data_IF_298679563376
#
_entry.id   IF_298679563376
#
_cell.length_a   1.000
_cell.length_b   1.000
_cell.length_c   1.000
_cell.angle_alpha   90.00
_cell.angle_beta   90.00
_cell.angle_gamma   90.00
#
_symmetry.space_group_name_H-M   'P 1'
#
loop_
_entity.id
_entity.type
_entity.pdbx_description
1 polymer ?
#
# COMPACT_ATOMS: atom_id res chain seq x y z
N UNK A 1 14.94 0.41 1.75
CA UNK A 1 14.27 1.65 2.10
C UNK A 1 12.16 1.19 0.94
N UNK A 2 11.31 1.72 1.40
CA UNK A 2 9.61 1.73 1.26
C UNK A 2 9.57 2.33 -0.09
N UNK A 3 9.88 1.80 -1.08
CA UNK A 3 9.51 2.33 -2.43
C UNK A 3 10.14 3.33 -2.73
N UNK A 4 11.43 3.73 -2.34
CA UNK A 4 11.83 4.80 -2.63
C UNK A 4 11.62 6.45 -1.94
N UNK A 5 10.79 6.19 -1.10
CA UNK A 5 10.57 6.95 -0.07
C UNK A 5 12.00 7.66 0.66
N UNK A 6 11.52 9.12 0.76
CA UNK A 6 12.58 9.68 1.61
C UNK A 6 12.42 9.48 3.13
N UNK A 7 11.18 9.23 3.43
CA UNK A 7 10.47 9.64 5.18
C UNK A 7 9.43 8.35 5.29
N UNK A 8 9.06 7.97 6.28
CA UNK A 8 7.57 6.93 6.46
C UNK A 8 7.47 7.29 7.93
N UNK A 9 6.15 7.14 7.89
CA UNK A 9 5.64 7.81 9.27
C UNK A 9 3.96 6.62 9.72
N UNK A 10 3.58 6.69 10.29
CA UNK A 10 2.87 5.74 10.68
C UNK A 10 1.83 6.65 11.90
N UNK A 11 0.19 6.67 11.24
CA UNK A 11 -0.49 7.25 12.01
C UNK A 11 -1.91 6.27 12.44
N UNK A 12 -2.27 6.53 13.83
CA UNK A 12 -3.42 6.29 13.72
C UNK A 12 -4.52 6.06 12.72
N UNK A 13 -5.05 5.08 12.52
CA UNK A 13 -6.46 5.43 11.76
C UNK A 13 -7.42 4.10 12.04
N UNK A 14 -8.75 4.32 11.58
CA UNK A 14 -9.58 3.18 11.12
C UNK A 14 -10.04 2.20 10.30
N UNK A 15 -9.43 0.87 10.66
CA UNK A 15 -10.05 0.05 10.19
C UNK A 15 -11.80 -1.20 10.72
N UNK A 16 -12.24 -1.38 10.10
CA UNK A 16 -13.16 -2.06 11.01
C UNK A 16 -12.75 -3.52 11.60
N UNK A 17 -11.97 -3.77 11.19
CA UNK A 17 -11.04 -5.38 11.02
C UNK A 17 -10.36 -5.53 12.06
N UNK A 18 -9.73 -4.38 12.25
CA UNK A 18 -8.52 -3.99 12.90
C UNK A 18 -8.72 -3.24 14.59
N UNK A 19 -7.56 -3.41 15.39
CA UNK A 19 -7.81 -2.73 16.63
C UNK A 19 -6.35 -2.93 17.24
N UNK A 20 -5.64 -2.61 17.49
CA UNK A 20 -5.41 -1.09 16.98
C UNK A 20 -4.75 -1.31 15.52
N UNK A 21 -5.43 0.12 15.06
CA UNK A 21 -5.29 0.46 13.70
C UNK A 21 -4.42 1.72 12.72
N UNK A 22 -3.43 1.51 12.00
CA UNK A 22 -2.43 2.51 12.24
C UNK A 22 -2.25 2.13 10.27
N UNK A 23 -1.91 3.58 9.64
CA UNK A 23 -1.65 4.25 8.40
C UNK A 23 -0.68 4.42 8.08
N UNK A 24 0.18 3.20 7.04
CA UNK A 24 1.91 3.82 6.92
C UNK A 24 1.46 5.04 5.20
N UNK A 25 1.82 6.31 5.63
CA UNK A 25 2.33 7.05 4.73
C UNK A 25 4.54 7.25 4.33
N UNK A 26 4.01 7.45 3.30
CA UNK A 26 5.84 7.82 2.99
C UNK A 26 5.91 9.13 2.20
N UNK A 27 6.83 9.72 2.36
CA UNK A 27 7.06 11.25 1.55
C UNK A 27 8.14 10.66 0.67
N UNK A 28 7.50 11.39 -0.60
CA UNK A 28 8.74 11.17 -1.50
C UNK A 28 8.53 12.95 -2.44
N UNK A 29 10.19 12.96 -2.43
CA UNK A 29 10.15 14.32 -3.05
C UNK A 29 9.68 14.55 -3.99
N UNK A 30 9.00 15.38 -4.90
CA UNK A 30 7.96 15.94 -5.93
C UNK A 30 6.71 15.17 -5.96
N UNK A 31 6.46 14.34 -5.01
CA UNK A 31 4.97 13.82 -4.99
C UNK A 31 4.38 13.84 -3.31
N UNK A 32 5.31 14.12 -2.06
CA UNK A 32 5.01 14.77 -1.03
C UNK A 32 4.70 13.37 -0.21
N UNK A 33 3.57 13.58 0.53
CA UNK A 33 3.02 12.86 1.74
C UNK A 33 2.36 11.80 0.58
N UNK A 34 2.21 10.04 0.39
CA UNK A 34 1.37 9.39 0.03
C UNK A 34 1.31 8.14 1.14
N UNK A 35 0.06 7.91 1.17
CA UNK A 35 -0.98 7.00 1.52
C UNK A 35 -0.43 5.76 0.96
N UNK A 36 0.48 4.82 1.45
CA UNK A 36 1.28 3.43 1.44
C UNK A 36 0.39 2.17 1.76
N UNK A 37 -0.69 2.10 2.17
CA UNK A 37 -2.10 1.37 2.62
C UNK A 37 -2.02 1.13 3.91
N UNK A 38 -3.15 0.51 4.74
CA UNK A 38 -3.46 0.11 6.28
C UNK A 38 -2.65 -1.08 6.80
N UNK A 39 -2.46 -0.85 8.31
CA UNK A 39 -2.21 -1.97 9.01
C UNK A 39 -2.95 -2.15 10.29
N UNK A 40 -2.74 -3.35 11.32
CA UNK A 40 -3.26 -3.17 12.26
C UNK A 40 -3.09 -4.97 12.64
N UNK A 41 -3.96 -4.99 13.78
CA UNK A 41 -3.84 -6.03 14.33
C UNK A 41 -5.26 -6.40 14.57
N UNK A 42 -5.64 -7.99 13.96
CA UNK A 42 -7.25 -8.04 13.89
C UNK A 42 -7.70 -8.38 14.87
N UNK A 43 -9.21 -8.07 15.16
CA UNK A 43 -9.87 -7.42 16.37
C UNK A 43 -10.38 -9.73 16.57
N UNK A 44 -10.69 -9.58 17.69
CA UNK A 44 -11.28 -11.07 17.65
C UNK A 44 -12.52 -11.33 16.84
N UNK A 45 -13.10 -10.56 16.49
CA UNK A 45 -14.32 -10.82 15.53
C UNK A 45 -14.56 -11.56 14.04
N UNK A 46 -13.29 -11.28 14.10
CA UNK A 46 -12.50 -11.83 12.71
C UNK A 46 -11.47 -12.82 12.78
N UNK A 47 -11.04 -13.11 13.93
CA UNK A 47 -10.21 -13.90 14.21
C UNK A 47 -10.99 -15.69 14.88
N UNK A 48 -11.79 -14.81 16.06
CA UNK A 48 -12.42 -16.44 16.86
C UNK A 48 -13.36 -17.51 15.87
N UNK A 49 -14.09 -16.86 14.60
CA UNK A 49 -14.65 -17.57 13.71
C UNK A 49 -13.40 -18.39 13.23
N UNK A 50 -12.40 -18.49 12.97
CA UNK A 50 -11.74 -19.13 11.93
C UNK A 50 -10.90 -19.94 13.17
N UNK A 51 -11.27 -20.33 14.61
CA UNK A 51 -10.54 -21.06 15.53
C UNK A 51 -9.12 -20.10 16.07
N UNK A 52 -8.46 -19.26 15.67
CA UNK A 52 -7.84 -18.41 16.08
C UNK A 52 -7.74 -17.61 17.07
N UNK A 53 -6.86 -17.95 18.01
CA UNK A 53 -6.75 -17.53 19.53
C UNK A 53 -5.56 -16.56 19.35
N UNK A 54 -4.57 -16.39 18.88
CA UNK A 54 -3.62 -15.12 19.10
C UNK A 54 -3.45 -14.32 18.22
N UNK A 55 -3.15 -12.97 18.56
CA UNK A 55 -2.96 -12.05 18.20
C UNK A 55 -2.26 -12.09 16.52
N UNK A 56 -2.94 -11.37 15.51
CA UNK A 56 -2.59 -11.43 14.05
C UNK A 56 -2.49 -9.85 13.31
N UNK A 57 -1.24 -9.98 13.03
CA UNK A 57 -0.80 -8.83 12.47
C UNK A 57 -1.39 -8.55 10.92
N UNK A 58 -2.07 -7.65 10.34
CA UNK A 58 -1.86 -7.42 8.90
C UNK A 58 -1.86 -5.94 8.43
N UNK A 59 -1.43 -6.23 7.12
CA UNK A 59 -0.69 -5.31 6.16
C UNK A 59 -1.73 -5.47 4.41
N UNK A 60 -1.76 -4.08 3.86
CA UNK A 60 -2.22 -4.13 3.08
C UNK A 60 -1.66 -2.89 1.95
N UNK A 61 -1.14 -2.91 0.90
CA UNK A 61 -0.60 -2.21 0.00
C UNK A 61 -1.21 -1.92 -0.84
N UNK A 62 -1.16 -0.89 -1.60
CA UNK A 62 -1.36 -1.05 -3.08
C UNK A 62 -0.67 -0.53 -4.17
N UNK A 63 -0.34 -1.67 -4.98
CA UNK A 63 0.88 -2.30 -5.83
C UNK A 63 0.90 -1.64 -7.17
N UNK A 64 -0.40 -1.29 -7.24
CA UNK A 64 -0.73 -0.40 -8.36
C UNK A 64 0.22 1.45 -8.13
N UNK A 65 -0.01 1.78 -7.12
CA UNK A 65 0.51 2.91 -6.73
C UNK A 65 1.77 3.09 -6.50
N UNK A 66 2.84 1.94 -5.91
CA UNK A 66 3.88 2.01 -5.78
C UNK A 66 4.52 1.59 -7.15
N UNK A 67 4.21 0.85 -7.86
CA UNK A 67 4.62 0.92 -9.63
C UNK A 67 4.58 2.23 -10.72
N UNK A 68 3.42 3.23 -10.37
CA UNK A 68 2.91 4.39 -10.71
C UNK A 68 3.76 5.50 -10.52
N UNK A 69 4.09 5.33 -8.49
CA UNK A 69 5.41 6.16 -8.15
C UNK A 69 6.73 5.71 -8.81
N UNK A 70 6.98 4.73 -8.69
CA UNK A 70 8.21 3.81 -9.53
C UNK A 70 8.47 4.41 -10.85
N UNK A 71 7.83 4.47 -11.53
CA UNK A 71 7.54 4.41 -12.94
C UNK A 71 7.43 5.49 -13.75
N UNK A 72 7.46 6.00 -12.22
CA UNK A 72 6.51 7.52 -13.38
C UNK A 72 5.41 7.74 -14.43
N UNK A 73 4.30 7.16 -13.86
CA UNK A 73 3.32 6.93 -14.65
C UNK A 73 1.75 7.78 -13.36
N UNK A 74 1.33 8.98 -14.66
CA UNK A 74 0.24 9.60 -13.52
C UNK A 74 -0.62 9.02 -13.84
N UNK A 75 -1.42 8.02 -14.55
CA UNK A 75 -2.57 7.55 -14.73
C UNK A 75 -2.60 5.92 -14.97
N UNK A 76 -3.12 5.21 -13.77
CA UNK A 76 -3.52 4.02 -13.45
C UNK A 76 -3.93 3.57 -14.68
N UNK A 77 -4.79 3.62 -15.45
CA UNK A 77 -5.27 3.40 -16.54
C UNK A 77 -4.35 2.70 -17.80
N UNK A 78 -2.56 3.49 -17.74
CA UNK A 78 -1.62 2.40 -18.37
C UNK A 78 -1.61 1.46 -17.71
N UNK A 79 -1.52 1.07 -16.64
CA UNK A 79 -0.85 -0.05 -15.96
C UNK A 79 -2.04 -1.28 -16.68
N UNK A 80 -3.41 -1.36 -16.99
CA UNK A 80 -4.24 -1.66 -17.59
C UNK A 80 -4.36 -2.11 -19.11
N UNK A 81 -3.34 -0.83 -19.72
CA UNK A 81 -3.65 -0.85 -21.25
C UNK A 81 -3.27 -1.69 -22.06
N UNK A 82 -3.71 -2.29 -22.90
CA UNK A 82 -3.26 -3.55 -23.51
C UNK A 82 -2.64 -3.03 -25.33
N UNK A 83 -1.85 -1.80 -25.01
CA UNK A 83 -0.91 -1.45 -26.11
C UNK A 83 0.31 -2.31 -25.79
N UNK A 84 0.49 -3.55 -26.70
CA UNK A 84 2.02 -3.96 -26.61
C UNK A 84 3.60 -3.34 -26.88
N UNK A 85 3.17 -1.90 -27.75
CA UNK A 85 4.18 -0.76 -27.41
C UNK A 85 4.48 -0.12 -26.08
N UNK A 86 3.50 0.35 -25.77
CA UNK A 86 3.73 0.68 -24.12
C UNK A 86 4.40 -0.68 -22.91
N UNK A 87 3.87 -1.72 -22.99
CA UNK A 87 4.47 -2.93 -22.01
C UNK A 87 5.79 -2.75 -22.78
N UNK A 88 6.30 -2.83 -23.76
CA UNK A 88 7.70 -2.79 -24.29
C UNK A 88 8.51 -2.21 -24.35
N UNK A 89 7.64 -0.78 -24.01
CA UNK A 89 8.78 0.71 -23.92
C UNK A 89 8.76 0.81 -22.44
N UNK A 90 8.43 0.24 -21.38
CA UNK A 90 7.86 0.66 -20.68
C UNK A 90 9.27 0.47 -19.75
N UNK A 91 10.73 1.19 -19.56
CA UNK A 91 11.57 0.40 -18.14
C UNK A 91 11.22 0.46 -17.01
N UNK A 92 11.36 -0.72 -16.51
CA UNK A 92 10.74 -1.41 -14.83
C UNK A 92 12.58 -1.08 -14.22
N UNK A 93 13.22 -0.03 -14.58
CA UNK A 93 14.14 0.51 -13.88
C UNK A 93 14.22 0.70 -12.03
#
# INVERSE_FOLDING_TARGET
>A
EIAGADKVRFKPDYFPFTEPSVELSAYKEGYGWIEFGGSGIFRPEVTLPLGVKVPVIAWGLGIDRLFMMRAGVDDIRCIFSQSLDWLRRKEVT
#
